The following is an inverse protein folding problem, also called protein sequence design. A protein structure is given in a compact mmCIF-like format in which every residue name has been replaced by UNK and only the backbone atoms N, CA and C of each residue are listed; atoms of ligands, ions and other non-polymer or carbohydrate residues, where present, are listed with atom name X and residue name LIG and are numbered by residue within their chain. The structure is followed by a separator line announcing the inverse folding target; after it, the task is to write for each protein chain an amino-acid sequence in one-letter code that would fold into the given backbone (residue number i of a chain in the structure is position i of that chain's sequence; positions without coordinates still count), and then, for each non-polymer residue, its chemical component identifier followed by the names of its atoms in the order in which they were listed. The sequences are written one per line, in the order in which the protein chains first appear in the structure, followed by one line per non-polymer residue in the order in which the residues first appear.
data_IF_827721301302
#
_entry.id   IF_827721301302
#
_cell.length_a   1.000
_cell.length_b   1.000
_cell.length_c   1.000
_cell.angle_alpha   90.00
_cell.angle_beta   90.00
_cell.angle_gamma   90.00
#
_symmetry.space_group_name_H-M   'P 1'
#
loop_
_entity.id
_entity.type
_entity.pdbx_description
1 polymer ?
#
# COMPACT_ATOMS: atom_id res chain seq x y z
N UNK A 1 -14.66 23.18 6.53
CA UNK A 1 -15.01 22.93 4.72
C UNK A 1 -14.47 21.02 4.71
N UNK A 2 -13.64 20.64 4.94
CA UNK A 2 -13.32 19.37 5.14
C UNK A 2 -14.15 18.24 6.30
N UNK A 3 -13.99 19.16 7.48
CA UNK A 3 -14.20 18.03 8.96
C UNK A 3 -15.90 18.31 8.55
N UNK A 4 -16.78 19.04 7.53
CA UNK A 4 -17.81 19.20 6.94
C UNK A 4 -18.48 17.58 6.42
N UNK A 5 -17.44 16.47 6.16
CA UNK A 5 -17.71 15.65 4.87
C UNK A 5 -17.15 14.57 5.47
N UNK A 6 -16.29 14.61 6.32
CA UNK A 6 -15.88 13.27 6.83
C UNK A 6 -15.30 13.84 8.55
N UNK A 7 -15.70 12.42 9.48
CA UNK A 7 -14.92 12.72 11.05
C UNK A 7 -13.64 11.79 10.66
N UNK A 8 -13.06 11.16 9.71
CA UNK A 8 -12.10 11.12 9.71
C UNK A 8 -11.18 12.02 9.05
N UNK A 9 -9.93 12.06 9.73
CA UNK A 9 -8.74 13.14 9.51
C UNK A 9 -7.80 12.23 8.83
N UNK A 10 -6.99 13.25 7.48
CA UNK A 10 -5.88 12.45 6.48
C UNK A 10 -4.95 12.59 8.02
N UNK A 11 -4.12 11.24 7.69
CA UNK A 11 -2.97 10.92 8.76
C UNK A 11 -1.79 11.44 8.10
N UNK A 12 -0.96 12.18 9.11
CA UNK A 12 0.15 12.49 9.36
C UNK A 12 1.16 11.94 10.16
N UNK A 13 1.53 10.28 9.44
CA UNK A 13 2.42 9.18 10.73
C UNK A 13 4.01 10.16 10.70
N UNK A 14 4.34 9.94 11.98
CA UNK A 14 6.08 10.21 12.05
C UNK A 14 6.93 9.38 10.69
N UNK A 15 7.88 9.29 10.80
CA UNK A 15 8.74 9.04 10.09
C UNK A 15 9.22 7.52 10.17
N UNK A 16 9.65 7.17 11.73
CA UNK A 16 10.17 6.89 12.72
C UNK A 16 9.12 5.18 12.89
N UNK A 17 7.95 5.21 11.95
CA UNK A 17 7.31 4.06 11.77
C UNK A 17 7.40 3.21 10.25
N UNK A 18 7.30 1.90 10.53
CA UNK A 18 7.54 1.15 9.39
C UNK A 18 6.29 1.22 8.38
N UNK A 19 6.21 1.36 7.07
CA UNK A 19 5.19 0.73 6.47
C UNK A 19 4.00 2.71 6.47
N UNK A 20 4.64 3.70 7.00
CA UNK A 20 3.84 5.10 6.88
C UNK A 20 3.87 5.24 5.81
N UNK A 21 3.74 4.95 5.07
CA UNK A 21 3.79 5.50 3.23
C UNK A 21 2.25 4.90 2.97
N UNK A 22 2.19 3.27 3.42
CA UNK A 22 0.95 2.45 2.20
C UNK A 22 -0.35 2.82 3.82
N UNK A 23 0.38 2.86 4.76
CA UNK A 23 -1.04 3.26 6.38
C UNK A 23 -1.52 4.63 5.75
N UNK A 24 -0.76 5.68 5.31
CA UNK A 24 -1.48 7.45 4.73
C UNK A 24 -2.18 6.87 3.45
N UNK A 25 -1.67 6.08 2.80
CA UNK A 25 -2.00 5.95 1.28
C UNK A 25 -3.60 5.14 1.91
N UNK A 26 -3.85 3.65 2.51
CA UNK A 26 -4.88 3.59 2.66
C UNK A 26 -6.10 4.21 3.53
N UNK A 27 -5.59 5.24 4.67
CA UNK A 27 -6.50 6.30 5.19
C UNK A 27 -6.95 7.52 3.91
N UNK A 28 -5.77 7.69 3.34
CA UNK A 28 -5.95 8.40 1.85
C UNK A 28 -7.20 8.14 1.22
N UNK A 29 -7.37 6.89 1.09
CA UNK A 29 -8.20 6.38 0.08
C UNK A 29 -9.34 6.04 0.95
N UNK A 30 -9.69 6.10 2.19
CA UNK A 30 -10.83 5.73 2.82
C UNK A 30 -11.40 7.33 2.95
N UNK A 31 -10.99 8.46 3.05
CA UNK A 31 -11.22 9.51 2.62
C UNK A 31 -11.78 10.03 1.51
N UNK A 32 -11.60 9.25 0.49
CA UNK A 32 -12.06 9.80 -0.78
C UNK A 32 -13.30 10.47 -1.32
N UNK A 33 -14.50 10.00 -0.72
CA UNK A 33 -15.65 10.33 -0.81
C UNK A 33 -15.94 11.76 -0.43
N UNK A 34 -15.29 12.17 0.77
CA UNK A 34 -14.98 13.45 1.96
C UNK A 34 -14.18 14.52 0.99
N UNK A 35 -13.08 13.87 0.68
CA UNK A 35 -12.36 14.92 -0.87
C UNK A 35 -13.01 15.41 -2.09
N UNK A 36 -13.91 14.34 -2.09
CA UNK A 36 -14.62 14.83 -3.63
C UNK A 36 -15.84 15.29 -3.56
N UNK A 37 -16.42 15.37 -2.04
CA UNK A 37 -17.37 16.65 -1.84
C UNK A 37 -17.22 17.48 -1.32
N UNK A 38 -15.43 18.00 -0.96
CA UNK A 38 -15.47 19.08 -0.61
C UNK A 38 -14.79 19.87 -1.79
N UNK A 39 -14.61 19.04 -2.80
CA UNK A 39 -13.98 19.95 -3.86
C UNK A 39 -14.98 20.52 -4.84
N UNK A 40 -16.28 19.52 -4.70
CA UNK A 40 -17.54 19.57 -5.56
C UNK A 40 -18.16 21.21 -5.20
N UNK A 41 -18.18 21.12 -3.30
CA UNK A 41 -19.03 22.22 -2.96
C UNK A 41 -18.81 23.73 -3.37
N UNK A 42 -19.50 24.51 -3.23
CA UNK A 42 -19.58 26.25 -3.31
C UNK A 42 -18.37 26.42 -2.41
N UNK A 43 -17.97 26.40 -1.43
CA UNK A 43 -17.55 27.17 -0.37
C UNK A 43 -15.79 26.39 -0.76
N UNK A 44 -15.41 25.57 -1.78
CA UNK A 44 -14.20 25.32 -2.57
C UNK A 44 -13.62 26.28 -3.27
N UNK A 45 -14.61 27.33 -3.82
CA UNK A 45 -14.68 28.38 -4.73
C UNK A 45 -13.72 29.70 -3.91
N UNK A 46 -14.12 29.76 -3.12
CA UNK A 46 -13.96 31.06 -1.59
C UNK A 46 -12.55 30.70 -1.10
N UNK A 47 -12.30 29.28 -1.27
CA UNK A 47 -11.31 29.07 -0.30
C UNK A 47 -9.61 28.83 -1.15
N UNK A 48 -9.91 28.97 -2.23
CA UNK A 48 -9.01 28.94 -3.73
C UNK A 48 -8.11 30.33 -3.78
N UNK A 49 -8.38 31.27 -3.05
CA UNK A 49 -7.88 32.75 -3.16
C UNK A 49 -6.41 32.80 -3.38
N UNK A 50 -5.66 32.37 -2.53
CA UNK A 50 -4.09 31.86 -2.43
C UNK A 50 -3.33 31.08 -3.79
N UNK A 51 -3.77 30.47 -4.25
CA UNK A 51 -3.21 29.71 -5.61
C UNK A 51 -4.66 29.25 -6.37
N UNK A 52 -5.02 29.47 -7.40
CA UNK A 52 -6.03 28.95 -7.92
C UNK A 52 -5.45 28.28 -8.82
N UNK A 53 -4.48 27.87 -9.29
CA UNK A 53 -3.95 26.98 -10.43
C UNK A 53 -3.70 25.69 -9.99
N UNK A 54 -2.98 25.63 -8.20
CA UNK A 54 -3.02 24.78 -7.68
C UNK A 54 -4.37 23.79 -7.11
N UNK A 55 -5.25 24.85 -6.62
CA UNK A 55 -6.81 23.85 -6.37
C UNK A 55 -7.43 23.55 -7.54
N UNK A 56 -7.18 24.27 -8.84
CA UNK A 56 -7.77 23.37 -10.42
C UNK A 56 -6.96 22.27 -10.11
N UNK A 57 -5.62 21.83 -10.22
CA UNK A 57 -5.47 20.44 -10.51
C UNK A 57 -5.81 19.73 -8.75
N UNK A 58 -5.46 19.98 -8.04
CA UNK A 58 -6.29 19.44 -6.79
C UNK A 58 -7.66 18.85 -6.78
N UNK A 59 -8.36 19.46 -7.77
CA UNK A 59 -9.66 19.20 -7.94
C UNK A 59 -9.89 18.77 -9.09
N UNK A 60 -9.17 18.51 -9.99
CA UNK A 60 -8.81 17.48 -11.25
C UNK A 60 -8.57 16.39 -10.77
N UNK A 61 -7.55 15.99 -10.13
CA UNK A 61 -7.20 14.83 -9.59
C UNK A 61 -8.21 14.09 -9.01
N UNK A 62 -8.73 14.95 -7.49
CA UNK A 62 -9.66 14.30 -6.59
C UNK A 62 -10.79 13.50 -7.40
N UNK A 63 -11.06 14.36 -9.10
CA UNK A 63 -12.11 13.96 -9.69
C UNK A 63 -11.88 12.88 -10.54
N UNK A 64 -10.64 12.45 -10.39
CA UNK A 64 -10.03 11.55 -11.73
C UNK A 64 -10.03 9.78 -11.37
N UNK A 65 -11.01 9.04 -11.55
CA UNK A 65 -11.16 7.69 -11.00
C UNK A 65 -10.40 7.14 -11.65
N UNK A 66 -9.53 6.92 -12.89
CA UNK A 66 -8.52 6.23 -13.28
C UNK A 66 -7.48 6.42 -12.15
N UNK A 67 -6.80 7.65 -11.94
CA UNK A 67 -6.11 8.04 -10.37
C UNK A 67 -6.69 7.46 -9.04
N UNK A 68 -7.65 7.45 -8.99
CA UNK A 68 -7.86 6.71 -8.08
C UNK A 68 -8.10 4.76 -7.97
N UNK A 69 -7.78 4.43 -8.89
CA UNK A 69 -7.74 3.12 -9.57
C UNK A 69 -6.23 3.01 -9.50
N UNK A 70 -5.45 3.72 -9.88
CA UNK A 70 -3.90 3.46 -9.77
C UNK A 70 -3.47 3.70 -8.09
N UNK A 71 -4.27 4.43 -7.63
CA UNK A 71 -4.03 4.03 -6.15
C UNK A 71 -4.56 3.26 -5.10
N UNK A 72 -5.47 2.68 -5.66
CA UNK A 72 -6.24 1.03 -5.11
C UNK A 72 -5.06 0.32 -5.64
N UNK A 73 -4.64 0.25 -7.10
CA UNK A 73 -3.71 -0.52 -7.62
C UNK A 73 -2.57 -0.87 -6.37
N UNK A 74 -1.68 0.33 -6.38
CA UNK A 74 -0.81 0.17 -5.14
C UNK A 74 -0.93 -0.39 -3.80
N UNK A 75 -1.93 0.40 -3.70
CA UNK A 75 -2.72 -0.21 -2.28
C UNK A 75 -2.70 -1.69 -2.26
N UNK A 76 -3.23 -2.32 -3.17
CA UNK A 76 -3.55 -3.97 -3.44
C UNK A 76 -2.10 -4.86 -3.34
N UNK A 77 -1.28 -4.42 -4.23
CA UNK A 77 0.02 -5.17 -4.26
C UNK A 77 1.07 -4.70 -3.38
N UNK A 78 1.03 -3.81 -2.68
CA UNK A 78 1.73 -3.65 -1.45
C UNK A 78 1.32 -4.14 -0.18
N UNK A 79 -0.64 -4.19 -0.05
CA UNK A 79 -0.93 -4.92 1.15
C UNK A 79 -0.50 -6.50 1.83
N UNK A 80 -0.19 -7.63 0.85
CA UNK A 80 0.29 -8.42 1.46
C UNK A 80 2.34 -8.36 2.08
N UNK A 81 2.82 -7.53 1.45
CA UNK A 81 4.16 -7.03 1.70
C UNK A 81 3.91 -6.26 3.39
N UNK A 82 2.95 -5.49 3.54
CA UNK A 82 2.55 -5.07 4.98
C UNK A 82 2.17 -6.06 5.94
N UNK A 83 1.13 -6.95 5.16
CA UNK A 83 0.68 -7.62 6.11
C UNK A 83 1.49 -8.61 6.98
N UNK A 84 2.49 -9.15 5.98
CA UNK A 84 3.67 -10.23 6.87
C UNK A 84 4.73 -9.33 7.59
N UNK A 85 4.85 -8.00 7.10
CA UNK A 85 5.86 -7.70 8.22
C UNK A 85 5.16 -7.17 9.40
N UNK A 86 3.87 -6.71 9.00
CA UNK A 86 3.13 -6.61 10.41
C UNK A 86 2.86 -7.58 11.86
N UNK A 87 2.72 -9.29 10.81
CA UNK A 87 2.98 -10.23 11.96
C UNK A 87 4.76 -10.46 12.47
N UNK A 88 5.39 -9.92 11.22
CA UNK A 88 6.49 -10.07 11.76
C UNK A 88 7.21 -9.15 13.06
N UNK A 89 6.81 -8.31 12.87
CA UNK A 89 6.72 -6.96 14.11
C UNK A 89 6.14 -7.01 15.50
N UNK A 90 5.23 -8.45 15.25
CA UNK A 90 4.82 -8.76 16.90
C UNK A 90 5.60 -9.59 17.69
N UNK A 91 5.45 -9.50 18.96
CA UNK A 91 5.94 -10.29 20.14
C UNK A 91 5.70 -11.69 19.98
N UNK A 92 5.01 -12.03 19.07
CA UNK A 92 4.59 -13.72 18.67
C UNK A 92 5.69 -14.15 18.09
N UNK A 93 5.96 -15.88 18.78
CA UNK A 93 6.68 -16.58 17.88
C UNK A 93 6.42 -16.85 16.58
N UNK A 94 6.75 -16.28 15.66
CA UNK A 94 6.45 -16.48 14.15
C UNK A 94 7.67 -16.62 13.50
N UNK A 95 8.76 -17.03 13.97
CA UNK A 95 9.40 -17.00 13.31
C UNK A 95 9.72 -18.38 12.42
N UNK A 96 9.33 -19.62 12.86
CA UNK A 96 8.75 -20.59 11.81
C UNK A 96 7.81 -20.87 10.93
N UNK A 97 7.22 -19.41 10.49
CA UNK A 97 6.24 -19.03 9.81
C UNK A 97 7.22 -18.27 8.80
N UNK A 98 8.01 -17.54 8.95
CA UNK A 98 8.28 -16.65 8.32
C UNK A 98 8.68 -16.95 6.53
N UNK A 99 9.34 -18.37 6.16
CA UNK A 99 9.27 -18.41 4.90
C UNK A 99 7.66 -19.02 4.30
N UNK A 100 6.86 -19.65 4.90
CA UNK A 100 5.55 -19.83 4.34
C UNK A 100 4.70 -18.47 4.40
N UNK A 101 5.03 -17.36 5.08
CA UNK A 101 4.70 -16.34 5.08
C UNK A 101 4.81 -15.29 3.54
N UNK A 102 6.20 -15.49 3.47
CA UNK A 102 7.20 -14.62 2.63
C UNK A 102 6.53 -15.55 1.07
N UNK A 103 6.72 -16.85 1.15
CA UNK A 103 6.11 -17.82 -0.30
C UNK A 103 4.71 -17.23 -0.79
N UNK A 104 3.63 -17.03 0.36
CA UNK A 104 2.26 -16.60 0.35
C UNK A 104 2.00 -15.02 -0.05
N UNK A 105 3.04 -14.05 0.45
CA UNK A 105 3.34 -12.70 0.29
C UNK A 105 3.72 -13.18 -1.24
N UNK A 106 4.56 -13.23 -1.82
CA UNK A 106 4.77 -13.77 -3.21
C UNK A 106 4.01 -13.60 -4.11
N UNK A 107 3.50 -14.62 -4.14
CA UNK A 107 2.24 -15.30 -4.87
C UNK A 107 1.26 -14.26 -4.94
N UNK A 108 0.98 -13.51 -3.55
CA UNK A 108 -0.28 -12.78 -4.11
C UNK A 108 0.30 -11.55 -4.69
N UNK A 109 1.69 -11.24 -4.13
CA UNK A 109 2.22 -9.85 -5.14
C UNK A 109 2.00 -9.97 -6.24
N UNK A 110 2.48 -11.22 -7.07
CA UNK A 110 2.44 -11.43 -8.77
C UNK A 110 0.91 -11.65 -9.16
N UNK A 111 0.31 -12.23 -8.22
CA UNK A 111 -1.31 -12.31 -8.88
C UNK A 111 -1.77 -11.00 -8.40
N UNK A 112 -1.68 -9.83 -8.03
CA UNK A 112 -2.24 -8.91 -7.97
C UNK A 112 -1.74 -7.68 -9.55
N UNK A 113 -0.41 -8.18 -9.57
CA UNK A 113 0.24 -7.25 -10.66
C UNK A 113 -0.48 -8.44 -11.90
N UNK A 114 0.00 -9.57 -12.34
CA UNK A 114 -0.34 -10.07 -13.15
C UNK A 114 -1.80 -9.57 -13.75
N UNK A 115 -2.82 -9.78 -12.74
CA UNK A 115 -4.23 -9.10 -12.75
C UNK A 115 -4.49 -7.69 -13.37
N UNK A 116 -3.91 -6.69 -12.41
CA UNK A 116 -3.85 -5.51 -12.97
C UNK A 116 -3.72 -5.28 -14.25
N UNK A 117 -2.12 -5.87 -14.91
CA UNK A 117 -1.60 -5.60 -15.97
C UNK A 117 -2.27 -6.41 -17.02
N UNK A 118 -3.35 -7.08 -16.49
CA UNK A 118 -3.80 -8.35 -17.75
C UNK A 118 -3.25 -9.54 -18.56
N UNK A 119 -1.85 -9.82 -17.75
CA UNK A 119 -1.19 -11.07 -17.99
C UNK A 119 -1.42 -12.17 -17.38
N UNK A 120 -0.71 -13.37 -17.92
CA UNK A 120 -1.00 -14.30 -17.48
C UNK A 120 0.05 -14.91 -16.58
N UNK A 121 0.05 -15.71 -15.27
CA UNK A 121 1.33 -15.91 -14.52
C UNK A 121 2.55 -16.26 -14.96
N UNK A 122 2.38 -16.60 -16.09
CA UNK A 122 3.38 -17.61 -16.71
C UNK A 122 4.32 -16.44 -17.86
N UNK A 123 3.73 -15.27 -18.42
CA UNK A 123 4.17 -14.16 -19.02
C UNK A 123 5.26 -13.42 -18.00
N UNK A 124 6.56 -12.86 -18.62
CA UNK A 124 7.28 -12.13 -18.50
C UNK A 124 6.55 -10.69 -17.98
N UNK A 125 7.28 -10.04 -16.79
CA UNK A 125 6.42 -8.65 -16.22
C UNK A 125 7.95 -8.28 -15.80
N UNK A 126 8.45 -6.97 -17.07
CA UNK A 126 9.34 -6.43 -16.22
C UNK A 126 8.99 -5.67 -14.51
N UNK A 127 7.83 -5.40 -14.35
CA UNK A 127 7.10 -5.05 -13.62
C UNK A 127 7.55 -5.44 -12.00
N UNK A 128 6.90 -6.96 -12.76
CA UNK A 128 7.25 -7.73 -11.39
C UNK A 128 8.83 -8.21 -10.60
N UNK A 129 9.36 -8.04 -11.75
CA UNK A 129 10.67 -8.32 -12.00
C UNK A 129 11.52 -7.45 -10.84
N UNK A 130 11.12 -6.14 -11.41
CA UNK A 130 11.95 -5.09 -10.27
C UNK A 130 11.07 -5.51 -8.92
N UNK A 131 10.11 -5.51 -8.58
CA UNK A 131 9.35 -5.72 -7.27
C UNK A 131 10.14 -7.04 -6.26
N UNK A 132 10.53 -8.07 -7.57
CA UNK A 132 10.61 -9.29 -6.63
C UNK A 132 12.15 -9.55 -6.63
N UNK A 133 13.31 -8.46 -7.32
CA UNK A 133 14.23 -8.11 -6.97
C UNK A 133 14.75 -7.14 -5.90
N UNK A 134 13.80 -6.34 -5.91
CA UNK A 134 13.62 -5.32 -4.43
C UNK A 134 13.74 -6.41 -3.30
N UNK A 135 12.11 -7.16 -2.99
CA UNK A 135 11.77 -7.94 -2.15
C UNK A 135 13.25 -9.12 -2.22
N UNK A 136 13.48 -9.43 -2.68
CA UNK A 136 14.69 -10.88 -2.86
C UNK A 136 15.89 -10.16 -2.07
N UNK A 137 16.74 -8.65 -2.34
CA UNK A 137 17.62 -8.07 -2.20
C UNK A 137 17.27 -7.57 -0.39
N UNK A 138 16.13 -7.57 0.19
CA UNK A 138 15.29 -7.45 1.25
C UNK A 138 15.68 -8.76 2.31
N UNK A 139 15.19 -9.59 1.65
CA UNK A 139 14.88 -10.94 1.75
C UNK A 139 16.49 -11.52 2.15
N UNK A 140 17.18 -11.26 1.50
CA UNK A 140 18.81 -12.02 1.55
C UNK A 140 19.75 -11.58 3.10
N UNK A 141 19.12 -10.27 3.23
CA UNK A 141 19.84 -9.96 4.31
C UNK A 141 18.80 -10.22 5.68
N UNK A 142 18.07 -10.65 5.84
CA UNK A 142 17.15 -11.20 7.24
C UNK A 142 17.33 -12.58 6.90
N UNK A 143 17.67 -13.73 5.54
CA UNK A 143 17.65 -14.91 5.69
C UNK A 143 18.84 -15.37 6.74
N UNK A 144 18.48 -15.98 7.75
CA UNK A 144 19.49 -16.46 8.66
C UNK A 144 19.06 -18.13 8.57
N UNK A 145 20.23 -19.20 9.12
CA UNK A 145 19.86 -20.43 9.57
C UNK A 145 19.32 -20.69 10.54
N UNK A 146 19.00 -19.51 11.37
CA UNK A 146 17.94 -19.62 12.20
C UNK A 146 16.86 -19.75 12.01
N UNK A 147 16.14 -18.59 10.76
CA UNK A 147 14.82 -19.21 9.86
C UNK A 147 15.02 -20.77 9.86
N UNK A 148 15.87 -21.19 9.09
CA UNK A 148 15.90 -22.43 8.69
C UNK A 148 15.19 -23.25 9.49
N UNK A 149 16.14 -23.30 10.86
CA UNK A 149 16.15 -24.48 11.39
C UNK A 149 14.69 -24.05 12.62
N UNK A 150 14.23 -23.14 12.78
CA UNK A 150 12.60 -23.38 13.16
C UNK A 150 11.91 -23.21 12.45
N UNK A 151 11.38 -23.22 11.01
CA UNK A 151 11.19 -23.83 10.27
C UNK A 151 10.88 -25.26 10.16
N UNK A 152 12.05 -25.72 9.90
CA UNK A 152 12.24 -27.33 9.69
C UNK A 152 12.10 -28.08 11.31
N UNK A 153 12.16 -27.68 12.42
CA UNK A 153 12.02 -28.19 14.21
C UNK A 153 9.83 -27.60 13.45
N UNK A 154 9.26 -26.94 13.01
CA UNK A 154 7.68 -27.32 13.08
C UNK A 154 7.00 -28.65 13.26
N UNK A 155 6.56 -29.20 14.04
CA UNK A 155 5.62 -30.12 13.41
C UNK A 155 4.10 -29.70 13.19
N UNK A 156 4.23 -30.72 11.44
CA UNK A 156 2.88 -30.19 10.83
C UNK A 156 1.83 -31.13 11.57
#
# INVERSE_FOLDING_TARGET
MFNDFSNLKMLVVAETRFASIIVMLRRFKKIKNALQAMVINDKWSCYREDDVGKGRYVKKKLLDDLWWYEIQYIINFTYPIYEMLRVADTDKSCLYLIYEMWDSMLAKVKEIIYRHKRKALHEDSSFWDVIYAILEDRWSKSNTPLHCLAHSLNPK
#
